data_IF_253655847749
#
_entry.id   IF_253655847749
#
_cell.length_a   1.000
_cell.length_b   1.000
_cell.length_c   1.000
_cell.angle_alpha   90.00
_cell.angle_beta   90.00
_cell.angle_gamma   90.00
#
_symmetry.space_group_name_H-M   'P 1'
#
loop_
_entity.id
_entity.type
_entity.pdbx_description
1 polymer ?
#
# COMPACT_ATOMS: atom_id res chain seq x y z
N UNK A 1 19.98 8.84 -18.04
CA UNK A 1 20.12 8.58 -16.44
C UNK A 1 19.58 7.49 -15.54
N UNK A 2 20.19 7.61 -14.29
CA UNK A 2 20.98 6.55 -13.41
C UNK A 2 19.14 5.91 -13.41
N UNK A 3 18.92 5.03 -13.02
CA UNK A 3 17.73 4.50 -12.55
C UNK A 3 17.68 5.05 -11.10
N UNK A 4 16.06 5.02 -10.58
CA UNK A 4 15.88 5.46 -9.22
C UNK A 4 15.32 4.25 -8.70
N UNK A 5 16.51 4.26 -7.29
CA UNK A 5 16.41 3.31 -6.19
C UNK A 5 15.10 3.20 -5.65
N UNK A 6 14.42 2.24 -5.56
CA UNK A 6 13.11 2.04 -4.93
C UNK A 6 13.57 0.90 -3.68
N UNK A 7 13.03 1.36 -2.07
CA UNK A 7 13.11 1.00 -1.40
C UNK A 7 11.59 0.20 -1.37
N UNK A 8 11.86 -1.24 -0.60
CA UNK A 8 10.38 -2.01 -0.63
C UNK A 8 10.46 -2.33 0.41
N UNK A 9 9.35 -2.67 1.07
CA UNK A 9 9.33 -2.84 2.60
C UNK A 9 8.58 -4.58 2.17
N UNK A 10 8.92 -5.35 3.26
CA UNK A 10 8.41 -6.72 2.78
C UNK A 10 7.97 -7.00 4.77
N UNK A 11 7.16 -8.37 4.20
CA UNK A 11 6.84 -8.65 5.76
C UNK A 11 8.01 -9.88 6.00
N UNK A 12 7.58 -9.97 8.33
CA UNK A 12 8.53 -10.74 9.01
C UNK A 12 8.15 -12.44 8.67
N UNK A 13 8.87 -13.20 8.58
CA UNK A 13 8.65 -14.66 8.85
C UNK A 13 9.70 -15.81 9.17
N UNK A 14 9.71 -16.81 9.40
CA UNK A 14 10.75 -17.88 9.35
C UNK A 14 10.52 -18.82 8.06
N UNK A 15 12.29 -19.63 7.98
CA UNK A 15 12.42 -20.42 7.44
C UNK A 15 12.23 -21.51 7.67
N UNK A 16 12.43 -22.76 7.26
CA UNK A 16 11.56 -23.93 7.96
C UNK A 16 12.46 -24.78 8.79
N UNK A 17 13.66 -23.88 8.98
CA UNK A 17 14.66 -24.22 10.12
C UNK A 17 14.25 -23.48 11.65
N UNK A 18 13.62 -22.59 11.13
CA UNK A 18 13.01 -21.38 12.23
C UNK A 18 13.88 -19.90 12.28
N UNK A 19 14.59 -20.21 11.29
CA UNK A 19 15.60 -18.67 10.86
C UNK A 19 14.87 -17.68 10.37
N UNK A 20 14.79 -16.42 10.89
CA UNK A 20 14.13 -15.16 10.74
C UNK A 20 14.60 -15.21 9.53
N UNK A 21 13.16 -14.58 8.76
CA UNK A 21 13.20 -14.10 6.96
C UNK A 21 12.63 -12.86 6.93
N UNK A 22 12.84 -12.09 6.00
CA UNK A 22 12.11 -10.95 5.63
C UNK A 22 11.48 -11.39 4.38
N UNK A 23 10.22 -11.39 3.68
CA UNK A 23 9.23 -11.74 2.84
C UNK A 23 8.89 -10.90 1.76
N UNK A 24 9.16 -10.56 0.71
CA UNK A 24 8.23 -10.30 -0.24
C UNK A 24 7.77 -10.57 -1.42
N UNK A 25 6.38 -10.62 -1.90
CA UNK A 25 5.95 -11.23 -3.46
C UNK A 25 7.10 -10.72 -4.28
N UNK A 26 7.45 -11.36 -5.50
CA UNK A 26 8.58 -11.49 -6.40
C UNK A 26 7.59 -9.71 -7.25
N UNK A 27 6.55 -10.27 -7.55
CA UNK A 27 5.66 -9.16 -8.50
C UNK A 27 5.50 -7.71 -7.97
N UNK A 28 5.70 -7.35 -6.76
CA UNK A 28 6.48 -5.92 -6.27
C UNK A 28 7.57 -5.34 -7.40
N UNK A 29 8.85 -6.77 -6.92
CA UNK A 29 9.89 -6.21 -7.59
C UNK A 29 10.05 -6.17 -9.14
N UNK A 30 9.27 -6.69 -9.74
CA UNK A 30 9.11 -7.19 -11.17
C UNK A 30 8.16 -6.15 -11.90
N UNK A 31 7.69 -5.84 -10.94
CA UNK A 31 6.65 -4.09 -11.55
C UNK A 31 7.89 -3.01 -11.82
N UNK A 32 8.65 -3.24 -10.52
CA UNK A 32 9.47 -2.19 -10.03
C UNK A 32 10.43 -2.06 -11.57
N UNK A 33 10.97 -3.18 -11.89
CA UNK A 33 12.01 -3.14 -12.70
C UNK A 33 11.19 -3.30 -14.26
N UNK A 34 10.03 -3.67 -14.88
CA UNK A 34 9.48 -3.06 -16.06
C UNK A 34 9.21 -1.58 -15.80
N UNK A 35 8.82 -0.80 -14.97
CA UNK A 35 8.63 0.83 -14.85
C UNK A 35 10.13 1.08 -15.12
N UNK A 36 11.58 0.42 -14.89
CA UNK A 36 12.70 1.34 -15.39
C UNK A 36 13.16 1.50 -13.84
N UNK A 37 12.88 1.40 -12.25
CA UNK A 37 13.45 1.40 -11.26
C UNK A 37 14.40 0.17 -10.75
N UNK A 38 15.03 0.30 -9.31
CA UNK A 38 16.06 -0.81 -8.79
C UNK A 38 15.49 -1.09 -7.50
N UNK A 39 14.65 -2.36 -7.70
CA UNK A 39 14.26 -2.26 -6.05
C UNK A 39 15.20 -2.96 -5.24
N UNK A 40 14.92 -2.69 -4.09
CA UNK A 40 15.96 -3.24 -2.72
C UNK A 40 14.20 -3.15 -1.57
N UNK A 41 15.22 -4.45 -0.97
CA UNK A 41 14.21 -4.92 0.10
C UNK A 41 14.96 -4.10 1.50
N UNK A 42 13.76 -3.45 2.28
CA UNK A 42 14.37 -2.98 3.42
C UNK A 42 14.28 -4.28 4.72
N UNK A 43 14.79 -4.34 5.38
CA UNK A 43 15.47 -5.43 6.51
C UNK A 43 15.76 -4.79 7.73
N UNK A 44 15.86 -3.67 7.61
CA UNK A 44 16.36 -3.16 8.91
C UNK A 44 16.21 -2.03 9.78
N UNK A 45 14.93 -1.99 10.60
CA UNK A 45 14.94 -0.88 11.61
C UNK A 45 15.62 -0.01 12.23
N UNK A 46 16.61 -0.32 12.05
CA UNK A 46 18.34 0.97 12.94
C UNK A 46 18.55 1.60 11.13
N UNK A 47 18.03 0.94 10.18
CA UNK A 47 18.91 1.20 8.70
C UNK A 47 17.77 2.58 8.12
N UNK A 48 17.02 3.02 8.93
CA UNK A 48 15.91 3.53 8.47
C UNK A 48 15.91 5.32 7.47
N UNK A 49 17.20 5.69 8.45
CA UNK A 49 17.51 7.07 7.94
C UNK A 49 18.50 6.78 6.78
N UNK A 50 19.00 5.87 6.88
CA UNK A 50 20.08 5.41 5.77
C UNK A 50 19.41 4.92 4.78
N UNK A 51 18.57 4.01 4.67
CA UNK A 51 17.80 3.92 3.29
C UNK A 51 16.96 5.07 3.10
N UNK A 52 16.32 6.25 3.37
CA UNK A 52 15.60 7.07 3.05
C UNK A 52 17.16 8.25 2.39
N UNK A 53 18.62 7.83 2.81
CA UNK A 53 19.15 9.00 2.37
C UNK A 53 19.82 8.43 1.06
N UNK A 54 19.67 6.84 0.92
CA UNK A 54 19.96 6.40 -0.11
C UNK A 54 19.40 6.31 -1.48
N UNK A 55 18.06 5.74 -1.08
CA UNK A 55 16.46 5.14 -2.22
C UNK A 55 15.93 6.79 -2.70
N UNK A 56 15.23 6.32 -3.78
CA UNK A 56 14.72 7.51 -4.60
C UNK A 56 13.42 7.72 -4.32
N UNK A 57 12.99 6.55 -3.43
CA UNK A 57 11.57 6.43 -3.58
C UNK A 57 10.79 5.68 -2.64
N UNK A 58 10.33 5.34 -1.66
CA UNK A 58 9.58 3.86 -0.63
C UNK A 58 8.06 3.19 -1.36
N UNK A 59 8.33 1.93 -1.36
CA UNK A 59 7.25 1.14 -1.43
C UNK A 59 6.72 0.61 -0.57
N UNK A 60 5.26 0.44 0.02
CA UNK A 60 5.10 0.24 1.28
C UNK A 60 4.28 -1.28 0.67
N UNK A 61 4.53 -2.67 0.75
CA UNK A 61 4.20 -3.49 0.52
C UNK A 61 2.69 -4.22 0.68
N UNK A 62 1.98 -4.65 0.51
CA UNK A 62 0.64 -5.49 1.15
C UNK A 62 1.20 -6.66 1.96
N UNK A 63 0.20 -7.08 3.08
CA UNK A 63 0.69 -8.13 3.53
C UNK A 63 -0.32 -8.33 5.13
N UNK A 64 0.69 -8.82 6.53
CA UNK A 64 -0.55 -9.15 7.62
C UNK A 64 -0.99 -7.76 7.68
N UNK A 65 -1.58 -7.68 9.17
CA UNK A 65 -2.90 -6.41 9.34
C UNK A 65 -1.52 -5.38 10.36
N UNK A 66 -2.40 -4.30 10.64
CA UNK A 66 -1.67 -3.17 11.22
C UNK A 66 -1.86 -3.42 12.27
N UNK A 67 -1.09 -3.23 13.71
CA UNK A 67 -1.02 -3.47 15.14
C UNK A 67 -2.28 -2.59 15.58
N UNK A 68 -3.76 -2.78 15.89
CA UNK A 68 -4.72 -2.19 16.46
C UNK A 68 -4.43 -1.16 17.22
N UNK A 69 -3.23 -1.08 17.90
CA UNK A 69 -2.46 -0.17 19.50
C UNK A 69 -1.82 0.75 18.67
N UNK A 70 -1.49 0.94 17.68
CA UNK A 70 -0.89 2.09 16.93
C UNK A 70 -1.72 3.00 16.30
N UNK A 71 -3.24 2.68 16.08
CA UNK A 71 -4.45 3.43 16.38
C UNK A 71 -5.15 3.78 17.22
N UNK A 72 -4.51 2.84 18.83
CA UNK A 72 -5.51 3.95 19.92
C UNK A 72 -6.64 2.62 20.19
N UNK A 73 -6.86 1.51 19.50
CA UNK A 73 -7.91 -0.12 19.62
C UNK A 73 -7.17 -0.59 20.18
N UNK A 74 -7.93 -1.09 20.62
CA UNK A 74 -8.17 -3.13 21.36
C UNK A 74 -7.88 -3.91 20.15
N UNK A 75 -7.33 -5.22 19.93
CA UNK A 75 -7.62 -6.02 18.88
C UNK A 75 -8.87 -6.94 19.70
N UNK A 76 -9.33 -6.82 18.43
CA UNK A 76 -11.09 -6.74 18.27
C UNK A 76 -11.11 -8.17 17.95
N UNK A 77 -10.43 -9.18 17.18
CA UNK A 77 -10.73 -10.73 16.33
C UNK A 77 -9.17 -11.05 16.63
N UNK A 78 -9.29 -12.39 16.99
CA UNK A 78 -8.23 -13.41 17.09
C UNK A 78 -7.45 -13.54 15.76
N UNK A 79 -8.30 -13.69 14.57
CA UNK A 79 -7.52 -13.66 13.07
C UNK A 79 -7.11 -12.45 12.68
N UNK A 80 -7.00 -11.37 13.69
CA UNK A 80 -6.21 -10.30 12.69
C UNK A 80 -4.37 -10.55 13.51
N UNK A 81 -3.94 -10.98 12.36
CA UNK A 81 -2.35 -11.05 12.70
C UNK A 81 -1.57 -10.12 12.36
N UNK A 82 -0.54 -9.81 13.27
CA UNK A 82 -0.40 -8.49 13.40
C UNK A 82 1.46 -8.60 12.90
N UNK A 83 2.57 -7.78 12.20
CA UNK A 83 4.09 -7.82 12.47
C UNK A 83 4.65 -7.17 12.93
N UNK A 84 4.70 -6.71 14.23
CA UNK A 84 5.30 -5.74 14.69
C UNK A 84 6.30 -4.85 14.69
N UNK A 85 7.63 -6.36 14.17
CA UNK A 85 8.81 -5.61 14.04
C UNK A 85 8.41 -4.75 12.39
N UNK A 86 7.55 -5.41 11.40
CA UNK A 86 7.46 -4.37 10.02
C UNK A 86 6.91 -3.25 10.54
N UNK A 87 5.79 -3.21 11.47
CA UNK A 87 5.29 -2.00 11.64
C UNK A 87 6.20 -0.90 12.23
N UNK A 88 7.09 -1.28 13.01
CA UNK A 88 8.31 -0.34 13.82
C UNK A 88 9.28 0.23 12.46
N UNK A 89 9.91 -0.81 11.48
CA UNK A 89 9.98 -0.39 10.51
C UNK A 89 9.33 0.81 9.61
N UNK A 90 8.11 0.40 8.73
CA UNK A 90 7.55 1.21 8.07
C UNK A 90 7.24 2.43 8.88
N UNK A 91 7.01 2.80 10.39
CA UNK A 91 6.88 3.78 11.26
C UNK A 91 7.90 4.77 10.70
N UNK A 92 9.26 4.18 10.82
CA UNK A 92 10.29 4.80 11.26
C UNK A 92 10.52 5.49 9.28
N UNK A 93 10.57 4.28 8.08
CA UNK A 93 10.68 4.79 6.82
C UNK A 93 9.85 5.78 6.26
N UNK A 94 8.57 5.66 7.02
CA UNK A 94 7.71 6.93 6.24
C UNK A 94 7.79 8.14 7.24
N UNK A 95 8.49 8.39 8.18
CA UNK A 95 8.93 9.08 8.42
C UNK A 95 10.08 10.06 8.09
N UNK A 96 10.78 8.94 8.14
CA UNK A 96 12.12 9.46 7.27
C UNK A 96 11.88 10.06 5.71
N UNK A 97 11.45 9.50 5.03
CA UNK A 97 11.35 9.62 3.98
C UNK A 97 10.15 10.90 3.43
N UNK A 98 8.80 11.47 4.20
CA UNK A 98 8.17 12.20 4.16
C UNK A 98 8.78 13.57 4.82
N UNK A 99 10.02 13.66 5.67
CA UNK A 99 10.27 14.58 6.46
C UNK A 99 12.28 15.14 4.91
N UNK A 100 11.92 14.18 4.00
CA UNK A 100 12.94 14.30 3.32
C UNK A 100 12.15 14.86 1.75
N UNK A 101 10.97 14.91 1.78
CA UNK A 101 9.75 14.48 0.74
C UNK A 101 10.03 13.95 -0.23
N UNK A 102 10.29 12.71 0.40
CA UNK A 102 10.34 12.10 -1.39
C UNK A 102 9.28 10.71 -1.30
N UNK A 103 9.17 10.39 -2.67
CA UNK A 103 8.12 9.66 -2.69
C UNK A 103 7.60 8.67 -2.09
N UNK A 104 6.67 8.47 -1.90
CA UNK A 104 5.90 7.04 -1.07
C UNK A 104 4.76 6.72 -1.59
N UNK A 105 4.74 5.33 -2.33
CA UNK A 105 3.54 4.63 -2.59
C UNK A 105 3.04 3.40 -1.49
N UNK A 106 1.83 3.38 -1.04
CA UNK A 106 1.36 2.28 -0.33
C UNK A 106 0.22 1.51 -0.76
N UNK A 107 0.47 0.16 -0.91
CA UNK A 107 -0.69 -1.09 -1.54
C UNK A 107 -0.95 -1.67 -0.37
N UNK A 108 -2.25 -1.63 -0.45
CA UNK A 108 -3.02 -2.78 0.32
C UNK A 108 -2.51 -2.05 2.25
N UNK A 109 -1.92 -3.40 2.77
CA UNK A 109 -1.72 -2.77 4.14
C UNK A 109 -0.93 -1.45 3.89
N UNK A 110 -0.06 -1.07 2.96
CA UNK A 110 0.41 0.12 2.98
C UNK A 110 -0.38 1.52 3.04
N UNK A 111 -1.45 1.36 2.54
CA UNK A 111 -2.52 2.72 2.52
C UNK A 111 -2.96 2.44 4.20
N UNK A 112 -2.91 1.59 4.41
CA UNK A 112 -3.36 1.24 6.65
C UNK A 112 -2.54 1.81 6.94
N UNK A 113 -1.31 1.26 7.15
CA UNK A 113 0.03 1.73 7.88
C UNK A 113 0.04 3.15 7.64
N UNK A 114 -0.10 4.22 6.03
CA UNK A 114 0.18 5.49 6.29
C UNK A 114 -0.89 6.04 6.82
N UNK A 115 -2.43 5.78 6.68
CA UNK A 115 -3.48 6.17 7.56
C UNK A 115 -3.18 6.32 8.96
N UNK A 116 -2.50 4.99 9.57
CA UNK A 116 -2.41 4.91 10.69
C UNK A 116 -1.22 5.96 11.15
N UNK A 117 -0.33 6.16 10.40
CA UNK A 117 1.23 6.75 10.72
C UNK A 117 1.02 8.65 10.69
N UNK A 118 0.04 9.01 10.08
CA UNK A 118 -1.17 10.21 9.72
C UNK A 118 -1.66 10.53 10.90
N UNK A 119 -2.34 9.45 11.81
CA UNK A 119 -3.24 9.46 12.81
C UNK A 119 -4.36 9.30 12.73
N UNK A 120 -4.53 8.06 11.46
CA UNK A 120 -6.38 8.21 11.25
C UNK A 120 -6.58 6.43 11.89
N UNK A 121 -7.65 6.29 11.39
CA UNK A 121 -7.69 4.29 12.31
C UNK A 121 -8.54 3.59 10.60
N UNK A 122 -8.70 2.30 11.55
CA UNK A 122 -9.07 1.44 10.64
C UNK A 122 -10.33 0.82 11.41
N UNK A 123 -11.28 -0.01 10.31
CA UNK A 123 -11.83 -0.98 10.80
C UNK A 123 -10.91 -1.89 10.68
N UNK A 124 -11.59 -3.43 11.54
CA UNK A 124 -10.69 -4.44 11.62
C UNK A 124 -11.19 -5.34 11.08
N UNK A 125 -12.59 -5.81 10.70
CA UNK A 125 -12.83 -6.55 9.71
C UNK A 125 -14.26 -5.60 8.73
N UNK A 126 -14.67 -5.81 7.75
CA UNK A 126 -15.01 -5.06 6.85
C UNK A 126 -16.40 -6.11 7.34
N UNK A 127 -16.60 -7.25 7.26
CA UNK A 127 -18.07 -8.46 7.22
C UNK A 127 -18.70 -8.01 8.26
N UNK A 128 -17.81 -8.10 9.70
CA UNK A 128 -18.56 -7.64 11.24
C UNK A 128 -18.66 -5.96 10.94
N UNK A 129 -17.80 -4.96 10.58
CA UNK A 129 -18.38 -3.79 11.10
C UNK A 129 -19.16 -3.17 10.23
N UNK A 130 -19.36 -3.84 8.43
CA UNK A 130 -20.06 -2.63 7.92
C UNK A 130 -20.83 -3.71 7.21
N UNK A 131 -20.84 -5.16 7.53
CA UNK A 131 -21.91 -5.99 7.07
C UNK A 131 -21.31 -6.37 5.09
N UNK A 132 -20.54 -5.57 5.06
CA UNK A 132 -20.05 -5.85 3.22
C UNK A 132 -19.04 -6.89 3.48
N UNK A 133 -18.94 -7.60 1.96
CA UNK A 133 -17.91 -8.36 1.96
C UNK A 133 -16.88 -7.64 0.58
N UNK A 134 -15.57 -7.74 0.91
CA UNK A 134 -14.47 -7.48 0.13
C UNK A 134 -13.71 -8.95 0.01
N UNK A 135 -14.15 -9.85 -0.13
CA UNK A 135 -13.52 -11.53 -0.54
C UNK A 135 -12.66 -11.53 -1.52
N UNK A 136 -11.59 -12.65 -0.71
CA UNK A 136 -10.36 -12.45 -1.07
C UNK A 136 -10.62 -13.10 -2.71
N UNK A 137 -9.84 -12.24 -3.93
CA UNK A 137 -9.56 -12.72 -5.23
C UNK A 137 -10.65 -11.68 -6.04
N UNK A 138 -11.83 -11.64 -5.51
CA UNK A 138 -12.88 -10.42 -6.19
C UNK A 138 -12.35 -9.34 -6.79
N UNK A 139 -12.88 -9.50 -7.79
CA UNK A 139 -13.18 -8.14 -8.85
C UNK A 139 -14.23 -6.92 -8.39
N UNK A 140 -14.17 -5.74 -8.17
CA UNK A 140 -15.38 -4.98 -8.07
C UNK A 140 -14.91 -3.67 -8.78
N UNK A 141 -16.14 -2.96 -9.12
CA UNK A 141 -16.16 -1.00 -9.88
C UNK A 141 -15.13 -0.60 -8.63
N UNK A 142 -14.77 0.35 -8.76
CA UNK A 142 -14.09 1.36 -7.89
C UNK A 142 -14.34 2.90 -8.71
N UNK A 143 -14.32 3.55 -7.80
CA UNK A 143 -15.36 5.03 -8.68
C UNK A 143 -13.85 5.91 -8.55
N UNK A 144 -13.09 6.65 -9.53
CA UNK A 144 -11.95 7.78 -9.24
C UNK A 144 -12.18 9.14 -9.23
N UNK A 145 -11.68 9.74 -8.34
CA UNK A 145 -11.95 11.51 -8.82
C UNK A 145 -10.87 11.98 -9.80
N UNK A 146 -11.68 12.48 -10.72
CA UNK A 146 -11.52 12.45 -11.90
C UNK A 146 -10.11 13.62 -12.08
N UNK A 147 -9.35 14.52 -11.02
CA UNK A 147 -8.45 15.66 -10.81
C UNK A 147 -7.56 14.73 -9.86
N UNK A 148 -7.42 13.33 -9.21
CA UNK A 148 -6.23 12.50 -8.80
C UNK A 148 -5.28 12.20 -9.64
N UNK A 149 -4.25 11.43 -9.01
CA UNK A 149 -3.25 10.37 -9.57
C UNK A 149 -4.26 9.62 -10.31
N UNK A 150 -4.50 9.00 -10.12
CA UNK A 150 -5.32 8.08 -10.93
C UNK A 150 -6.04 8.03 -11.88
N UNK A 151 -7.21 9.53 -11.91
CA UNK A 151 -7.74 10.18 -12.88
C UNK A 151 -7.33 10.66 -13.98
N UNK A 152 -6.12 10.61 -13.95
CA UNK A 152 -4.82 11.33 -14.83
C UNK A 152 -4.22 9.81 -15.66
N UNK A 153 -4.14 8.72 -15.28
CA UNK A 153 -4.12 7.58 -15.52
C UNK A 153 -5.03 6.74 -16.49
N UNK A 154 -5.78 6.35 -15.57
CA UNK A 154 -7.41 6.03 -15.83
C UNK A 154 -8.45 6.71 -16.13
N UNK A 155 -9.76 6.13 -16.61
CA UNK A 155 -10.78 6.35 -16.73
C UNK A 155 -11.77 6.77 -15.19
N UNK A 156 -13.08 7.19 -14.80
CA UNK A 156 -13.42 7.55 -13.83
C UNK A 156 -13.95 6.24 -13.22
N UNK A 157 -14.21 5.43 -13.78
CA UNK A 157 -14.02 3.98 -13.11
C UNK A 157 -13.36 3.17 -13.75
N UNK A 158 -12.68 1.61 -12.74
CA UNK A 158 -12.13 0.50 -13.12
C UNK A 158 -12.49 -0.69 -12.35
N UNK A 159 -12.11 -1.55 -12.94
CA UNK A 159 -12.46 -3.05 -11.89
C UNK A 159 -10.87 -3.04 -11.39
N UNK A 160 -11.34 -3.39 -9.65
CA UNK A 160 -9.71 -3.48 -9.04
C UNK A 160 -10.28 -5.05 -8.20
N UNK A 161 -9.04 -5.60 -8.10
CA UNK A 161 -9.11 -6.32 -7.47
C UNK A 161 -8.93 -6.37 -5.73
N UNK A 162 -9.53 -7.08 -4.92
CA UNK A 162 -10.09 -7.25 -3.65
C UNK A 162 -8.94 -8.67 -2.99
N UNK A 163 -8.10 -8.20 -1.83
CA UNK A 163 -7.44 -9.32 -1.36
C UNK A 163 -7.40 -8.66 0.31
N UNK A 164 -8.44 -7.88 1.04
CA UNK A 164 -8.38 -7.20 2.29
C UNK A 164 -9.98 -7.31 2.83
N UNK A 165 -9.62 -7.60 4.14
CA UNK A 165 -10.84 -7.36 5.09
C UNK A 165 -11.15 -6.44 5.66
N UNK A 166 -9.90 -5.59 6.26
CA UNK A 166 -9.92 -4.36 6.59
C UNK A 166 -9.66 -3.32 5.83
N UNK A 167 -10.54 -1.92 6.11
CA UNK A 167 -10.38 -0.58 5.14
C UNK A 167 -10.04 0.54 6.28
N UNK A 168 -10.03 1.81 5.52
CA UNK A 168 -9.42 2.62 6.52
C UNK A 168 -11.05 3.15 7.10
N UNK A 169 -10.98 3.84 8.07
CA UNK A 169 -12.35 3.80 9.20
C UNK A 169 -12.16 5.58 9.51
N UNK A 170 -11.36 6.17 9.93
CA UNK A 170 -11.60 7.70 10.18
C UNK A 170 -10.15 8.18 9.26
N UNK A 171 -10.47 8.91 8.29
CA UNK A 171 -9.16 9.50 7.01
C UNK A 171 -8.23 10.34 8.23
N UNK A 172 -6.85 9.79 8.16
CA UNK A 172 -6.45 10.64 8.72
C UNK A 172 -6.00 12.39 8.18
N UNK A 173 -5.61 13.38 9.06
CA UNK A 173 -5.51 15.04 8.51
C UNK A 173 -4.49 15.14 7.54
N UNK A 174 -4.76 15.39 6.08
CA UNK A 174 -3.42 16.03 5.24
C UNK A 174 -3.60 15.19 4.02
N UNK A 175 -5.03 13.80 4.71
CA UNK A 175 -4.72 12.45 3.56
C UNK A 175 -6.23 12.84 2.95
N UNK A 176 -6.40 12.76 1.75
CA UNK A 176 -7.76 13.02 0.70
C UNK A 176 -7.92 11.83 0.22
N UNK A 177 -9.19 10.91 0.24
CA UNK A 177 -9.58 10.02 -0.54
C UNK A 177 -9.89 10.36 -2.30
N UNK A 178 -9.64 9.22 -2.89
CA UNK A 178 -9.04 9.83 -4.25
C UNK A 178 -10.28 9.00 -5.01
N UNK A 179 -9.90 7.18 -4.35
CA UNK A 179 -11.13 6.33 -5.02
C UNK A 179 -11.82 5.74 -3.86
N UNK A 180 -12.72 5.19 -4.67
CA UNK A 180 -13.97 4.33 -3.76
C UNK A 180 -14.53 3.20 -4.06
N UNK A 181 -14.76 2.12 -3.41
CA UNK A 181 -15.91 1.21 -3.41
C UNK A 181 -16.88 1.37 -3.03
N UNK A 182 -17.99 0.44 -3.32
CA UNK A 182 -19.22 0.21 -2.21
C UNK A 182 -18.97 -0.91 -1.94
N UNK A 183 -19.67 -1.26 -0.53
CA UNK A 183 -19.73 -2.47 0.34
C UNK A 183 -21.16 -2.61 0.91
N UNK A 184 -22.54 -2.98 0.64
CA UNK A 184 -23.18 -2.85 1.04
C UNK A 184 -24.05 -1.76 1.42
N UNK A 185 -23.61 -0.87 0.88
CA UNK A 185 -24.07 0.49 0.74
C UNK A 185 -23.15 1.46 2.21
N UNK A 186 -22.15 1.55 2.21
CA UNK A 186 -21.26 1.85 2.95
C UNK A 186 -19.92 1.99 1.75
N UNK A 187 -19.35 2.85 1.64
CA UNK A 187 -18.28 3.85 1.00
C UNK A 187 -16.82 3.36 2.13
N UNK A 188 -15.98 2.48 0.84
CA UNK A 188 -15.12 2.20 1.38
C UNK A 188 -13.69 2.97 0.38
N UNK A 189 -12.65 3.45 1.17
CA UNK A 189 -11.86 4.54 0.56
C UNK A 189 -10.38 3.35 0.13
N UNK A 190 -10.51 3.47 -1.76
CA UNK A 190 -9.79 2.72 -2.00
C UNK A 190 -8.47 3.22 -2.27
N UNK A 191 -8.56 4.38 -2.34
CA UNK A 191 -7.16 5.59 -2.53
C UNK A 191 -7.15 6.90 -1.74
N UNK A 192 -5.69 6.86 -1.56
CA UNK A 192 -5.44 7.93 -0.62
C UNK A 192 -4.06 9.12 -1.43
N UNK A 193 -4.62 10.14 -1.41
CA UNK A 193 -3.54 10.93 -1.75
C UNK A 193 -3.05 11.66 -0.39
N UNK A 194 -1.77 12.52 0.20
CA UNK A 194 -1.48 13.73 0.68
C UNK A 194 -1.30 15.32 -0.16
N UNK A 195 -2.60 15.81 0.75
CA UNK A 195 -2.35 17.02 -0.27
C UNK A 195 -0.80 17.85 -0.32
N UNK A 196 -0.35 17.78 0.77
CA UNK A 196 1.66 18.67 0.08
C UNK A 196 2.52 17.41 0.34
N UNK A 197 1.90 16.19 0.29
CA UNK A 197 3.51 15.60 0.25
C UNK A 197 3.76 14.41 -0.85
N UNK A 198 4.61 13.99 -1.81
CA UNK A 198 4.32 13.05 -2.31
C UNK A 198 4.10 11.79 -2.20
N UNK A 199 3.32 11.88 -1.52
CA UNK A 199 2.31 10.52 -0.83
C UNK A 199 1.42 10.04 -1.58
N UNK A 200 0.83 8.70 -1.97
CA UNK A 200 -0.33 8.54 -2.68
C UNK A 200 -0.49 6.92 -2.44
N UNK A 201 -1.87 6.13 -2.50
CA UNK A 201 -1.47 5.14 -2.05
C UNK A 201 -3.08 3.71 -2.27
N UNK A 202 -2.90 2.86 -2.64
CA UNK A 202 -4.41 2.15 -2.78
C UNK A 202 -4.57 1.00 -2.15
N UNK A 203 -5.77 0.66 -2.56
CA UNK A 203 -6.41 -0.78 -1.28
C UNK A 203 -6.09 -2.10 -1.57
N UNK A 204 -6.34 -2.07 -3.15
CA UNK A 204 -6.20 -2.78 -4.00
C UNK A 204 -4.91 -3.12 -4.42
N UNK A 205 -4.04 -4.49 -5.11
CA UNK A 205 -3.26 -5.01 -5.75
C UNK A 205 -3.15 -4.78 -7.21
N UNK A 206 -2.29 -3.60 -7.06
CA UNK A 206 -2.01 -2.96 -8.88
C UNK A 206 -0.61 -4.58 -9.22
N UNK A 207 0.01 -4.75 -8.39
CA UNK A 207 1.01 -5.48 -8.54
C UNK A 207 0.32 -7.22 -9.27
N UNK A 208 -1.19 -7.39 -9.15
CA UNK A 208 -0.98 -8.83 -9.35
C UNK A 208 -1.87 -8.06 -10.41
N UNK A 209 -2.15 -6.99 -11.03
CA UNK A 209 -3.29 -6.57 -12.42
C UNK A 209 -2.37 -5.91 -13.47
N UNK A 210 -1.04 -6.54 -13.92
CA UNK A 210 0.39 -6.40 -14.56
C UNK A 210 0.14 -7.65 -15.56
N UNK A 211 0.04 -7.56 -16.38
CA UNK A 211 0.12 -8.55 -18.25
C UNK A 211 -0.42 -9.61 -18.07
N UNK A 212 -0.60 -10.53 -19.03
CA UNK A 212 -2.12 -11.77 -19.24
C UNK A 212 -2.06 -12.98 -17.79
N UNK A 213 -0.82 -13.12 -17.22
CA UNK A 213 -0.92 -14.05 -16.05
C UNK A 213 -1.07 -13.96 -14.97
N UNK A 214 -1.30 -12.36 -14.24
CA UNK A 214 -1.42 -11.95 -13.16
C UNK A 214 -2.71 -11.47 -12.72
N UNK A 215 -2.84 -10.88 -14.20
CA UNK A 215 -4.38 -9.89 -14.37
C UNK A 215 -5.85 -10.31 -14.28
N UNK A 216 -6.43 -10.84 -13.17
CA UNK A 216 -7.52 -11.16 -13.24
C UNK A 216 -8.57 -10.44 -14.78
N UNK A 217 -9.92 -11.43 -15.36
CA UNK A 217 -10.24 -11.15 -16.27
C UNK A 217 -10.75 -9.78 -16.12
N UNK A 218 -10.59 -8.57 -16.86
CA UNK A 218 -12.02 -7.54 -16.39
C UNK A 218 -11.08 -6.41 -16.20
N UNK A 219 -9.94 -6.86 -15.18
CA UNK A 219 -9.45 -5.70 -14.21
C UNK A 219 -8.13 -4.82 -15.10
N UNK A 220 -8.20 -3.63 -14.63
CA UNK A 220 -7.42 -2.79 -15.81
C UNK A 220 -5.79 -2.76 -15.70
N UNK A 221 -4.99 -2.71 -16.91
CA UNK A 221 -3.41 -3.27 -16.46
C UNK A 221 -2.89 -1.87 -15.64
N UNK A 222 -2.41 -2.87 -14.45
CA UNK A 222 -1.90 -1.63 -13.64
C UNK A 222 -0.32 -1.19 -14.12
N UNK A 223 0.37 -1.35 -14.85
CA UNK A 223 1.58 -1.35 -15.17
C UNK A 223 1.48 0.57 -15.19
N UNK A 224 0.71 1.19 -15.72
CA UNK A 224 1.37 2.87 -15.95
C UNK A 224 1.34 3.18 -14.31
N UNK A 225 0.14 2.77 -13.28
CA UNK A 225 0.99 2.97 -11.76
C UNK A 225 2.32 2.80 -11.56
N UNK A 226 3.11 1.74 -11.56
CA UNK A 226 4.50 2.09 -11.22
C UNK A 226 5.59 2.49 -11.80
N UNK A 227 5.11 3.40 -13.24
CA UNK A 227 5.60 3.88 -14.53
C UNK A 227 5.60 5.13 -13.87
N UNK A 228 3.91 5.67 -13.17
CA UNK A 228 4.26 7.22 -12.33
C UNK A 228 4.78 7.30 -11.07
N UNK A 229 4.67 5.98 -10.47
CA UNK A 229 5.51 6.01 -9.25
C UNK A 229 7.16 6.19 -9.28
N UNK A 230 7.64 5.22 -10.35
CA UNK A 230 9.38 5.21 -10.58
C UNK A 230 9.59 6.74 -11.06
N UNK A 231 8.81 7.03 -11.93
CA UNK A 231 8.82 8.64 -13.09
C UNK A 231 9.19 9.64 -11.76
N UNK A 232 8.35 9.73 -10.58
CA UNK A 232 8.03 10.66 -8.99
C UNK A 232 9.84 10.36 -9.00
N UNK A 233 10.06 9.28 -8.71
CA UNK A 233 11.88 9.08 -7.87
C UNK A 233 12.54 9.52 -8.94
N UNK A 234 12.52 9.41 -10.30
CA UNK A 234 13.90 10.37 -11.29
C UNK A 234 14.06 11.73 -10.90
N UNK A 235 15.31 11.68 -10.13
CA UNK A 235 16.34 13.49 -10.03
C UNK A 235 16.49 13.88 -11.45
#
# INVERSE_FOLDING_TARGET
>A
MQQPLILITGGTGAAANGTPTWNLNQNYADNILRAGGLPLLAVSTECAEAYADLADGLLLSGGKDVDPALYGQELKYDFVITDKQRDDLEMKLIKAFAERRKPIWGICRGIQILNTYFGGTLYQDIPDQLGGDHAKGVCHPCTIKKDSILGKLFVESMEINSYHHQALDRLADGLVATAWSDSNGHQIVEAVEHESLPIWSVQWHPERMTGPVTNPANCVDSLPMFEYFVNQCRK
#
